data_IF_437996952298
#
_entry.id   IF_437996952298
#
_cell.length_a   1.000
_cell.length_b   1.000
_cell.length_c   1.000
_cell.angle_alpha   90.00
_cell.angle_beta   90.00
_cell.angle_gamma   90.00
#
_symmetry.space_group_name_H-M   'P 1'
#
loop_
_entity.id
_entity.type
_entity.pdbx_description
1 polymer ?
#
# COMPACT_ATOMS: atom_id res chain seq x y z
N UNK A 1 -11.73 8.70 22.26
CA UNK A 1 -11.84 7.22 22.19
C UNK A 1 -10.11 6.76 22.29
N UNK A 2 -10.05 5.95 22.88
CA UNK A 2 -9.05 5.25 23.40
C UNK A 2 -8.61 4.68 22.01
N UNK A 3 -7.51 4.66 21.58
CA UNK A 3 -7.25 4.25 20.46
C UNK A 3 -6.59 2.67 21.17
N UNK A 4 -7.17 1.40 20.92
CA UNK A 4 -6.87 0.57 21.28
C UNK A 4 -5.17 -0.21 20.69
N UNK A 5 -4.51 0.36 21.83
CA UNK A 5 -2.94 0.71 21.19
C UNK A 5 -1.83 -0.32 21.03
N UNK A 6 -2.55 -1.89 21.74
CA UNK A 6 -1.64 -2.94 22.05
C UNK A 6 -1.60 -3.72 20.88
N UNK A 7 -2.85 -4.41 20.27
CA UNK A 7 -2.52 -5.78 19.19
C UNK A 7 -2.31 -5.70 17.66
N UNK A 8 -0.93 -5.98 17.20
CA UNK A 8 -0.60 -6.00 15.85
C UNK A 8 -2.13 -6.35 15.35
N UNK A 9 -1.93 -5.93 14.08
CA UNK A 9 -3.26 -6.78 13.31
C UNK A 9 -2.64 -7.15 12.20
N UNK A 10 -1.71 -7.30 11.91
CA UNK A 10 -0.48 -8.00 10.89
C UNK A 10 0.85 -7.73 11.62
N UNK A 11 1.21 -9.34 11.54
CA UNK A 11 2.64 -9.50 11.83
C UNK A 11 3.23 -10.59 11.49
N UNK A 12 4.55 -10.26 10.82
CA UNK A 12 5.08 -10.87 10.07
C UNK A 12 6.26 -11.39 10.70
N UNK A 13 6.68 -12.42 10.53
CA UNK A 13 7.63 -13.38 11.60
C UNK A 13 8.55 -14.17 11.07
N UNK A 14 9.96 -13.68 10.97
CA UNK A 14 10.91 -14.27 10.03
C UNK A 14 11.26 -14.94 8.68
N UNK A 15 10.37 -13.90 7.82
CA UNK A 15 9.98 -13.96 6.24
C UNK A 15 11.10 -14.22 5.78
N UNK A 16 11.10 -15.24 5.28
CA UNK A 16 12.20 -15.93 3.89
C UNK A 16 11.03 -15.81 2.59
N UNK A 17 11.66 -15.38 1.41
CA UNK A 17 11.69 -16.05 0.34
C UNK A 17 12.47 -16.33 -0.61
N UNK A 18 12.56 -17.88 -1.19
CA UNK A 18 13.38 -18.43 -1.86
C UNK A 18 12.71 -18.42 -3.30
N UNK A 19 13.11 -17.93 -4.51
CA UNK A 19 12.16 -18.68 -5.57
C UNK A 19 13.27 -19.48 -6.43
N UNK A 20 12.75 -20.51 -7.18
CA UNK A 20 13.13 -21.50 -8.12
C UNK A 20 13.59 -20.94 -9.40
N UNK A 21 14.42 -20.10 -9.97
CA UNK A 21 14.96 -19.66 -11.74
C UNK A 21 15.82 -21.00 -11.98
N UNK A 22 15.65 -20.77 -14.03
CA UNK A 22 16.32 -21.34 -14.95
C UNK A 22 18.03 -21.46 -14.02
N UNK A 23 18.90 -20.01 -13.94
CA UNK A 23 20.11 -19.88 -13.31
C UNK A 23 19.98 -20.28 -12.41
N UNK A 24 19.04 -20.98 -11.46
CA UNK A 24 19.46 -21.04 -9.92
C UNK A 24 18.59 -20.63 -8.79
N UNK A 25 18.77 -20.84 -7.68
CA UNK A 25 17.98 -20.19 -6.43
C UNK A 25 17.93 -18.63 -6.28
N UNK A 26 16.88 -17.71 -6.21
CA UNK A 26 17.11 -16.11 -6.34
C UNK A 26 16.37 -16.30 -4.93
N UNK A 27 16.76 -15.76 -3.42
CA UNK A 27 16.64 -15.38 -2.17
C UNK A 27 15.62 -13.78 -2.58
N UNK A 28 14.92 -13.76 -2.21
CA UNK A 28 14.04 -12.29 -2.08
C UNK A 28 13.78 -11.79 -1.18
N UNK A 29 13.59 -12.68 -0.06
CA UNK A 29 13.77 -12.29 0.89
C UNK A 29 14.43 -13.10 2.36
N UNK A 30 14.46 -12.61 3.20
CA UNK A 30 15.72 -13.14 4.19
C UNK A 30 15.44 -12.71 5.33
N UNK A 31 14.68 -13.26 6.27
CA UNK A 31 14.54 -13.28 7.78
C UNK A 31 13.44 -12.06 8.12
N UNK A 32 12.85 -11.28 7.22
CA UNK A 32 12.04 -10.14 7.60
C UNK A 32 10.60 -10.72 8.73
N UNK A 33 10.78 -9.64 9.86
CA UNK A 33 10.13 -9.41 10.87
C UNK A 33 9.58 -8.17 10.87
N UNK A 34 8.16 -8.05 10.95
CA UNK A 34 7.50 -6.49 10.98
C UNK A 34 5.86 -6.89 11.91
N UNK A 35 5.88 -5.89 12.58
CA UNK A 35 4.51 -5.44 13.10
C UNK A 35 3.84 -4.14 12.54
N UNK A 36 2.85 -4.64 11.96
CA UNK A 36 1.46 -3.34 11.92
C UNK A 36 0.38 -3.49 13.00
N UNK A 37 0.18 -2.12 13.96
CA UNK A 37 -0.73 -1.93 15.07
C UNK A 37 -2.43 -1.71 14.02
N UNK A 38 -3.62 -2.02 14.72
CA UNK A 38 -4.91 -1.78 13.84
C UNK A 38 -4.63 -0.22 13.59
N UNK A 39 -5.24 0.35 12.25
CA UNK A 39 -5.37 1.23 11.95
C UNK A 39 -4.29 2.02 11.25
N UNK A 40 -2.95 1.91 11.98
CA UNK A 40 -1.58 2.08 10.94
C UNK A 40 -1.49 1.95 9.77
N UNK A 41 -0.53 3.62 9.02
CA UNK A 41 -0.40 3.54 8.23
C UNK A 41 1.34 2.82 8.29
N UNK A 42 1.88 2.07 7.48
CA UNK A 42 3.37 1.55 7.15
C UNK A 42 3.50 1.29 5.87
N UNK A 43 4.44 2.63 5.33
CA UNK A 43 5.42 2.28 4.16
C UNK A 43 6.63 1.27 4.58
N UNK A 44 6.57 0.33 3.13
CA UNK A 44 8.01 -0.25 3.02
C UNK A 44 8.53 0.50 1.81
N UNK A 45 9.68 0.88 2.19
CA UNK A 45 10.66 1.66 1.75
C UNK A 45 11.82 1.10 1.25
N UNK A 46 12.58 1.10 -0.32
CA UNK A 46 13.56 0.21 -0.80
C UNK A 46 13.73 0.48 -2.03
N UNK A 47 15.49 -0.62 -2.40
CA UNK A 47 15.53 0.24 -3.93
C UNK A 47 14.69 -0.87 -4.46
N UNK A 48 14.35 -0.48 -6.34
CA UNK A 48 13.57 -1.81 -7.09
C UNK A 48 14.34 -3.22 -6.96
N UNK A 49 13.77 -4.08 -6.58
CA UNK A 49 13.81 -5.69 -6.69
C UNK A 49 14.35 -5.94 -5.53
N UNK A 50 13.94 -5.00 -4.56
CA UNK A 50 14.91 -5.80 -3.29
C UNK A 50 13.51 -6.90 -2.49
N UNK A 51 12.46 -6.98 -3.08
CA UNK A 51 11.66 -7.72 -2.71
C UNK A 51 10.12 -7.05 -1.50
N UNK A 52 9.83 -5.67 -1.81
CA UNK A 52 8.53 -5.10 -1.21
C UNK A 52 7.65 -5.39 -1.92
N UNK A 53 7.03 -5.54 -3.21
CA UNK A 53 6.03 -6.75 -4.03
C UNK A 53 6.01 -8.03 -3.66
N UNK A 54 7.08 -8.53 -3.38
CA UNK A 54 7.05 -10.46 -2.98
C UNK A 54 6.15 -10.09 -1.08
N UNK A 55 6.80 -9.61 -0.66
CA UNK A 55 6.29 -9.10 0.90
C UNK A 55 5.21 -8.82 0.77
N UNK A 56 4.34 -8.04 -0.03
CA UNK A 56 3.11 -7.85 -0.22
C UNK A 56 2.26 -8.76 -0.45
N UNK A 57 2.97 -9.65 -1.63
CA UNK A 57 2.25 -10.68 -2.10
C UNK A 57 2.14 -11.91 -1.26
N UNK A 58 3.28 -12.25 -0.56
CA UNK A 58 2.63 -12.94 0.66
C UNK A 58 1.62 -12.77 1.59
N UNK A 59 2.15 -11.52 2.30
CA UNK A 59 1.20 -11.11 3.15
C UNK A 59 -0.23 -10.89 2.70
N UNK A 60 -0.79 -10.98 1.34
CA UNK A 60 -2.33 -11.28 0.74
C UNK A 60 -2.32 -12.31 0.62
N UNK A 61 -1.01 -13.42 0.68
CA UNK A 61 -1.30 -14.85 0.85
C UNK A 61 -1.46 -15.21 -0.91
N UNK A 62 -1.30 -14.36 -1.59
CA UNK A 62 -1.00 -14.84 -3.08
C UNK A 62 0.09 -15.55 -3.07
N UNK A 63 1.33 -15.47 -2.86
CA UNK A 63 2.78 -16.26 -2.88
C UNK A 63 2.67 -16.73 -1.49
N UNK A 64 2.95 -18.64 -1.39
CA UNK A 64 3.61 -18.91 -0.55
C UNK A 64 5.36 -18.27 0.48
N UNK A 65 5.64 -18.00 1.26
CA UNK A 65 6.43 -17.80 1.85
C UNK A 65 7.35 -19.15 1.78
N UNK A 66 9.12 -19.23 1.90
CA UNK A 66 9.81 -20.63 2.04
C UNK A 66 10.23 -20.41 3.31
N UNK A 67 9.73 -19.65 4.16
CA UNK A 67 10.04 -20.11 5.60
C UNK A 67 9.21 -18.83 6.43
N UNK A 68 9.37 -19.13 7.51
CA UNK A 68 8.65 -17.54 8.33
C UNK A 68 6.83 -18.06 8.42
N UNK A 69 6.39 -17.19 8.70
CA UNK A 69 4.62 -16.79 8.24
C UNK A 69 4.48 -15.53 8.64
N UNK A 70 2.95 -15.09 8.18
CA UNK A 70 2.23 -13.94 8.34
C UNK A 70 1.53 -14.13 9.59
N UNK A 71 0.61 -13.52 10.17
CA UNK A 71 -0.20 -13.54 10.89
C UNK A 71 -0.94 -11.96 10.65
N UNK A 72 -2.63 -12.41 10.28
CA UNK A 72 -3.19 -11.24 10.51
C UNK A 72 -4.37 -11.43 11.26
N UNK A 73 -5.26 -10.94 12.04
CA UNK A 73 -6.05 -11.01 13.34
C UNK A 73 -5.98 -12.27 14.25
N UNK A 74 -4.33 -12.59 14.47
CA UNK A 74 -4.36 -13.80 14.86
C UNK A 74 -4.05 -14.83 14.22
N UNK A 75 -4.59 -15.33 13.01
CA UNK A 75 -4.97 -16.36 12.08
C UNK A 75 -3.76 -15.80 11.08
N UNK A 76 -2.98 -17.34 10.93
CA UNK A 76 -1.78 -17.72 10.19
C UNK A 76 -2.38 -17.71 8.45
N UNK A 77 -1.90 -16.43 7.78
CA UNK A 77 -2.24 -16.50 6.33
C UNK A 77 -1.20 -17.70 5.31
N UNK A 78 -2.35 -18.66 5.24
CA UNK A 78 -2.16 -20.11 4.63
C UNK A 78 -2.54 -19.77 2.92
N UNK A 79 -3.39 -18.75 2.59
CA UNK A 79 -4.21 -18.88 1.22
C UNK A 79 -4.77 -16.96 0.97
N UNK A 80 -4.94 -17.15 0.27
CA UNK A 80 -5.52 -15.93 -0.55
C UNK A 80 -6.42 -15.24 0.22
N UNK A 81 -6.38 -13.97 1.10
CA UNK A 81 -7.22 -13.12 1.83
C UNK A 81 -8.46 -12.59 1.23
N UNK A 82 -9.69 -13.19 1.53
CA UNK A 82 -11.09 -12.04 1.02
C UNK A 82 -11.47 -11.12 1.80
N UNK A 83 -10.57 -10.78 3.32
CA UNK A 83 -10.98 -9.53 4.08
C UNK A 83 -10.14 -8.28 3.77
N UNK A 84 -9.53 -8.19 3.02
CA UNK A 84 -8.00 -7.13 2.49
C UNK A 84 -8.72 -6.33 1.53
N UNK A 85 -7.78 -5.12 1.15
CA UNK A 85 -8.08 -4.33 0.20
C UNK A 85 -6.70 -4.99 -1.15
N UNK A 86 -6.23 -5.18 -2.35
CA UNK A 86 -4.89 -5.11 -2.33
C UNK A 86 -5.01 -4.01 -3.94
N UNK A 87 -4.20 -2.61 -3.79
CA UNK A 87 -3.66 -1.87 -5.13
C UNK A 87 -2.57 -2.29 -6.09
N UNK A 88 -2.68 -2.71 -7.20
CA UNK A 88 -1.58 -2.86 -7.73
C UNK A 88 -1.22 -2.01 -8.40
N UNK A 89 0.66 -2.03 -8.58
CA UNK A 89 1.43 -0.66 -9.79
C UNK A 89 0.81 -0.43 -10.60
N UNK A 90 0.16 -1.36 -11.37
CA UNK A 90 -0.54 -1.17 -12.20
C UNK A 90 -2.38 -1.26 -11.93
N UNK A 91 -2.98 -0.29 -12.66
CA UNK A 91 -4.63 -0.36 -12.35
C UNK A 91 -5.27 -1.67 -12.21
N UNK A 92 -4.77 -2.34 -12.99
CA UNK A 92 -5.69 -3.67 -13.40
C UNK A 92 -6.79 -3.82 -13.96
N UNK A 93 -7.60 -2.75 -14.48
CA UNK A 93 -8.78 -2.33 -14.96
C UNK A 93 -9.23 -3.48 -16.01
N UNK A 94 -10.87 -3.96 -15.90
CA UNK A 94 -11.23 -5.06 -16.94
C UNK A 94 -11.64 -3.65 -18.11
N UNK A 95 -11.50 -3.45 -18.96
CA UNK A 95 -11.46 -2.98 -20.31
C UNK A 95 -12.96 -2.94 -20.87
N UNK A 96 -13.41 -3.82 -20.64
CA UNK A 96 -15.06 -4.32 -20.81
C UNK A 96 -15.96 -3.49 -20.08
N UNK A 97 -15.54 -2.80 -18.83
CA UNK A 97 -16.37 -2.71 -17.84
C UNK A 97 -16.16 -1.30 -17.71
N UNK A 98 -17.07 -0.38 -17.35
CA UNK A 98 -17.43 1.06 -16.64
C UNK A 98 -16.18 1.14 -15.49
N UNK A 99 -16.12 2.22 -14.99
CA UNK A 99 -15.77 2.57 -13.63
C UNK A 99 -16.08 1.82 -12.53
N UNK A 100 -17.31 2.38 -12.53
CA UNK A 100 -18.41 1.68 -12.01
C UNK A 100 -18.78 0.28 -11.55
N UNK A 101 -18.78 -0.58 -12.54
CA UNK A 101 -18.67 -1.89 -12.84
C UNK A 101 -17.33 -2.38 -12.42
N UNK A 102 -16.32 -1.49 -12.42
CA UNK A 102 -15.33 -2.24 -11.89
C UNK A 102 -14.77 -1.84 -10.68
N UNK A 103 -15.46 -1.28 -10.08
CA UNK A 103 -15.80 -1.02 -8.73
C UNK A 103 -16.63 -1.79 -8.43
N UNK A 104 -17.79 -2.06 -8.83
CA UNK A 104 -18.23 -3.23 -8.18
C UNK A 104 -17.97 -4.63 -8.52
N UNK A 105 -16.86 -5.18 -8.98
CA UNK A 105 -16.29 -6.22 -8.98
C UNK A 105 -16.38 -7.13 -8.24
N UNK A 106 -16.05 -6.21 -6.65
CA UNK A 106 -15.62 -6.65 -5.32
C UNK A 106 -16.85 -7.50 -4.97
N UNK A 107 -17.54 -6.57 -5.06
CA UNK A 107 -18.97 -6.82 -4.94
C UNK A 107 -19.51 -8.09 -4.88
N UNK A 108 -19.64 -8.26 -6.37
CA UNK A 108 -20.08 -9.22 -7.14
C UNK A 108 -19.18 -10.46 -6.86
N UNK A 109 -17.82 -10.17 -6.67
CA UNK A 109 -17.10 -11.64 -6.05
C UNK A 109 -17.25 -12.22 -4.82
N UNK A 110 -17.94 -11.14 -4.12
CA UNK A 110 -18.32 -11.59 -2.79
C UNK A 110 -19.82 -11.61 -2.31
N UNK A 111 -20.54 -11.49 -3.64
CA UNK A 111 -22.02 -11.90 -3.72
C UNK A 111 -23.04 -10.83 -2.13
N UNK A 112 -22.11 -9.59 -2.15
CA UNK A 112 -22.92 -8.27 -1.39
C UNK A 112 -24.11 -8.20 -2.08
N UNK A 113 -24.59 -7.49 -0.88
CA UNK A 113 -26.21 -6.29 -1.66
C UNK A 113 -25.64 -5.56 -2.49
N UNK A 114 -26.03 -6.04 -3.92
CA UNK A 114 -26.28 -4.98 -5.18
C UNK A 114 -26.38 -3.78 -4.64
N UNK A 115 -27.46 -3.18 -4.03
CA UNK A 115 -28.15 -1.78 -3.95
C UNK A 115 -27.38 -1.12 -3.03
N UNK A 116 -26.83 -1.48 -1.57
CA UNK A 116 -25.60 -1.47 -0.75
C UNK A 116 -24.07 -0.90 -1.25
N UNK A 117 -23.88 -1.47 -2.25
CA UNK A 117 -22.61 -1.67 -2.69
C UNK A 117 -22.36 -0.46 -4.00
N UNK A 118 -23.45 -0.41 -4.65
CA UNK A 118 -23.77 0.42 -5.57
C UNK A 118 -23.20 1.69 -5.58
N UNK A 119 -24.74 2.31 -4.02
CA UNK A 119 -24.38 3.25 -3.57
C UNK A 119 -22.58 3.72 -2.64
N UNK A 120 -22.36 3.00 -2.55
CA UNK A 120 -21.27 2.86 -1.76
C UNK A 120 -19.71 2.91 -2.56
N UNK A 121 -19.97 2.43 -3.92
CA UNK A 121 -19.04 2.50 -5.22
C UNK A 121 -19.00 3.83 -5.73
N UNK A 122 -20.83 5.13 -5.74
CA UNK A 122 -20.75 5.83 -6.29
C UNK A 122 -19.92 6.85 -5.21
N UNK A 123 -20.01 6.79 -4.23
CA UNK A 123 -19.65 7.62 -3.14
C UNK A 123 -18.11 7.78 -3.27
N UNK A 124 -17.78 6.64 -3.36
CA UNK A 124 -15.91 6.16 -3.41
C UNK A 124 -15.63 7.00 -4.62
N UNK A 125 -16.19 7.06 -5.80
CA UNK A 125 -15.49 7.65 -6.61
C UNK A 125 -16.27 9.11 -6.40
N UNK A 126 -16.98 9.51 -6.21
CA UNK A 126 -17.30 10.96 -5.86
C UNK A 126 -15.91 11.43 -5.02
N UNK A 127 -15.77 10.71 -3.50
CA UNK A 127 -14.76 10.82 -2.81
C UNK A 127 -13.13 11.24 -3.37
N UNK A 128 -12.95 11.01 -4.09
CA UNK A 128 -11.72 10.98 -5.24
C UNK A 128 -12.03 11.77 -6.76
N UNK A 129 -13.31 12.32 -6.60
CA UNK A 129 -13.25 13.49 -8.00
C UNK A 129 -13.29 12.27 -9.06
N UNK A 130 -14.55 11.37 -9.20
CA UNK A 130 -14.54 10.90 -10.37
C UNK A 130 -16.47 11.11 -10.29
N UNK A 131 -17.16 11.86 -10.10
CA UNK A 131 -18.09 12.12 -10.21
C UNK A 131 -18.33 12.39 -11.92
N UNK A 132 -19.23 11.96 -12.36
CA UNK A 132 -19.47 12.15 -14.05
C UNK A 132 -18.55 10.68 -14.89
N UNK A 133 -17.76 10.08 -13.95
CA UNK A 133 -16.70 9.60 -14.91
C UNK A 133 -17.55 7.74 -14.83
N UNK A 134 -18.85 7.84 -13.54
CA UNK A 134 -19.05 6.34 -13.39
C UNK A 134 -19.22 5.27 -14.69
N UNK A 135 -19.64 6.07 -15.92
CA UNK A 135 -20.14 5.28 -16.75
C UNK A 135 -18.91 5.40 -17.87
N UNK A 136 -17.92 5.86 -17.50
CA UNK A 136 -16.87 5.94 -18.46
C UNK A 136 -15.92 4.51 -18.67
N UNK A 137 -15.16 3.99 -19.92
CA UNK A 137 -14.24 3.24 -19.37
C UNK A 137 -13.50 3.41 -19.30
N UNK A 138 -11.88 2.39 -19.11
CA UNK A 138 -10.43 2.50 -18.64
C UNK A 138 -9.93 3.25 -19.70
N UNK A 139 -9.66 3.00 -21.39
CA UNK A 139 -9.59 3.80 -22.38
C UNK A 139 -9.71 5.43 -22.16
N UNK A 140 -11.21 5.75 -21.62
CA UNK A 140 -11.42 7.14 -21.53
C UNK A 140 -10.98 7.84 -20.52
N UNK A 141 -10.64 7.21 -19.17
CA UNK A 141 -9.58 8.05 -18.36
C UNK A 141 -8.04 7.98 -18.45
N UNK A 142 -7.98 9.00 -18.05
CA UNK A 142 -6.17 8.96 -17.77
C UNK A 142 -5.80 8.39 -16.78
N UNK A 143 -4.42 8.05 -16.75
CA UNK A 143 -3.55 6.97 -15.65
C UNK A 143 -3.96 7.63 -13.91
N UNK A 144 -4.18 8.90 -13.75
CA UNK A 144 -4.58 8.85 -12.12
C UNK A 144 -6.38 8.63 -12.21
N UNK A 145 -7.07 8.77 -12.91
CA UNK A 145 -8.31 8.18 -13.15
C UNK A 145 -8.25 7.02 -12.51
N UNK A 146 -7.91 6.03 -13.66
CA UNK A 146 -8.12 4.83 -13.60
C UNK A 146 -6.86 4.19 -12.26
N UNK A 147 -5.75 5.04 -11.83
CA UNK A 147 -5.57 4.73 -10.39
C UNK A 147 -6.75 4.47 -9.16
N UNK A 148 -7.00 6.12 -9.23
CA UNK A 148 -8.30 6.14 -8.10
C UNK A 148 -9.45 4.89 -8.22
N UNK A 149 -10.34 4.67 -9.78
CA UNK A 149 -10.95 3.54 -9.62
C UNK A 149 -10.03 2.02 -9.41
N UNK A 150 -8.90 1.77 -8.83
CA UNK A 150 -8.42 0.67 -8.58
C UNK A 150 -8.68 0.85 -6.90
N UNK A 151 -8.52 2.17 -6.14
CA UNK A 151 -8.48 2.07 -4.96
C UNK A 151 -9.83 2.55 -4.60
N UNK A 152 -10.95 2.72 -5.24
CA UNK A 152 -12.15 2.82 -4.82
C UNK A 152 -12.76 1.73 -5.05
N UNK A 153 -12.02 0.36 -5.92
CA UNK A 153 -12.55 -0.69 -5.85
C UNK A 153 -11.97 -2.05 -5.13
N UNK A 154 -10.76 -1.72 -4.26
CA UNK A 154 -10.14 -1.78 -3.22
C UNK A 154 -10.97 -2.04 -1.85
N UNK A 155 -11.58 -0.56 -1.64
CA UNK A 155 -12.27 -0.17 -0.59
C UNK A 155 -13.94 -0.42 -0.82
N UNK A 156 -14.26 -0.80 -1.77
CA UNK A 156 -16.10 -1.18 -1.99
C UNK A 156 -16.67 -1.85 -0.70
N UNK A 157 -15.47 -3.19 -0.65
CA UNK A 157 -15.96 -4.28 0.50
C UNK A 157 -15.75 -3.75 2.13
N UNK A 158 -15.41 -2.35 2.38
CA UNK A 158 -14.48 -2.26 3.64
C UNK A 158 -13.24 -3.32 4.29
N UNK A 159 -12.54 -3.45 3.34
CA UNK A 159 -11.71 -4.29 3.76
C UNK A 159 -10.72 -3.33 5.66
N UNK A 160 -10.28 -4.40 6.40
CA UNK A 160 -9.92 -4.11 7.56
C UNK A 160 -8.33 -3.74 7.06
N UNK A 161 -7.48 -4.29 6.25
CA UNK A 161 -6.17 -3.91 5.68
C UNK A 161 -6.94 -3.61 3.97
N UNK A 162 -5.70 -2.68 3.74
CA UNK A 162 -5.24 -2.28 2.70
C UNK A 162 -3.31 -2.71 2.10
N UNK A 163 -3.51 -3.43 0.95
CA UNK A 163 -2.04 -3.13 0.20
C UNK A 163 -2.04 -2.72 -0.74
N UNK A 164 -0.97 -2.23 -0.87
CA UNK A 164 -0.94 -1.28 -2.01
C UNK A 164 0.89 -1.03 -2.45
N UNK A 165 0.82 -1.39 -3.72
CA UNK A 165 2.29 -2.13 -4.67
C UNK A 165 2.81 -1.20 -5.49
N UNK A 166 3.33 0.30 -4.85
CA UNK A 166 3.86 1.33 -5.71
C UNK A 166 2.56 2.29 -6.67
N UNK A 167 1.46 2.51 -5.57
CA UNK A 167 0.56 2.52 -6.12
C UNK A 167 0.07 4.20 -7.74
N UNK A 168 1.67 4.49 -7.02
CA UNK A 168 1.64 6.30 -7.67
C UNK A 168 2.69 6.23 -9.01
N UNK A 169 3.65 5.08 -8.51
CA UNK A 169 4.80 5.43 -9.99
C UNK A 169 4.50 5.48 -10.90
N UNK A 170 3.87 5.65 -11.86
CA UNK A 170 3.20 5.82 -13.63
C UNK A 170 2.96 7.52 -13.18
N UNK A 171 2.47 7.94 -12.17
CA UNK A 171 2.00 9.11 -12.53
C UNK A 171 3.02 10.59 -12.23
N UNK A 172 2.08 11.73 -12.90
CA UNK A 172 2.71 12.70 -12.99
C UNK A 172 2.58 13.31 -11.36
N UNK A 173 3.49 14.20 -11.30
CA UNK A 173 4.14 14.84 -9.63
C UNK A 173 2.33 15.50 -9.54
N UNK A 174 1.76 16.32 -10.22
CA UNK A 174 0.59 17.09 -9.47
C UNK A 174 -0.92 16.14 -9.27
N UNK A 175 -0.64 14.76 -10.07
CA UNK A 175 -1.81 14.25 -9.97
C UNK A 175 -1.26 13.40 -8.41
N UNK A 176 -0.12 12.38 -8.66
CA UNK A 176 0.44 11.69 -7.27
C UNK A 176 0.18 12.36 -6.23
N UNK A 177 0.18 14.15 -5.40
CA UNK A 177 0.05 14.52 -4.61
C UNK A 177 -1.09 14.78 -4.61
N UNK A 178 -2.41 15.13 -5.38
CA UNK A 178 -3.92 14.82 -5.12
C UNK A 178 -4.29 13.40 -4.71
N UNK A 179 -4.19 12.51 -5.37
CA UNK A 179 -3.88 11.46 -5.07
C UNK A 179 -3.74 10.59 -3.35
N UNK A 180 -2.39 11.28 -3.03
CA UNK A 180 -2.27 11.18 -1.80
C UNK A 180 -2.91 11.70 -1.04
N UNK A 181 -3.22 12.87 -1.01
CA UNK A 181 -4.35 13.54 0.00
C UNK A 181 -5.59 12.99 -0.04
N UNK A 182 -6.36 12.67 -1.48
CA UNK A 182 -7.04 11.95 -1.65
C UNK A 182 -7.29 10.23 -0.84
N UNK A 183 -6.45 9.49 -1.01
CA UNK A 183 -5.82 8.09 0.15
C UNK A 183 -5.81 8.56 1.24
N UNK A 184 -5.20 9.65 2.15
CA UNK A 184 -4.63 10.13 3.47
C UNK A 184 -6.41 10.50 4.04
N UNK A 185 -7.43 11.15 3.26
CA UNK A 185 -8.68 11.07 3.80
C UNK A 185 -9.50 9.97 3.48
N UNK A 186 -9.82 8.93 2.82
CA UNK A 186 -10.29 7.74 3.03
C UNK A 186 -9.33 7.00 4.40
N UNK A 187 -7.96 7.23 4.75
CA UNK A 187 -7.31 6.35 5.45
C UNK A 187 -8.06 6.86 6.95
N UNK A 188 -8.21 8.11 6.73
CA UNK A 188 -8.55 8.73 8.05
C UNK A 188 -9.85 8.57 8.70
N UNK A 189 -10.65 8.49 7.23
CA UNK A 189 -12.36 8.15 7.28
C UNK A 189 -12.53 6.51 8.22
N UNK A 190 -11.97 5.79 7.51
CA UNK A 190 -11.83 4.32 7.95
C UNK A 190 -10.77 3.57 8.78
N UNK A 191 -10.10 4.07 9.53
CA UNK A 191 -8.87 3.35 10.06
C UNK A 191 -8.52 2.27 9.81
N UNK A 192 -8.41 2.33 8.51
CA UNK A 192 -7.93 0.80 8.06
C UNK A 192 -6.43 0.36 8.11
N UNK A 193 -5.88 -0.45 8.09
CA UNK A 193 -4.64 -0.54 8.48
C UNK A 193 -4.00 -0.82 6.93
N UNK A 194 -3.06 -0.18 6.66
CA UNK A 194 -2.69 0.14 5.40
C UNK A 194 -0.76 -0.23 5.35
N UNK A 195 -0.57 -0.94 4.57
CA UNK A 195 1.13 -1.55 3.97
C UNK A 195 0.99 -0.93 2.47
N UNK A 196 1.92 0.01 2.77
CA UNK A 196 2.05 0.80 1.47
C UNK A 196 3.68 0.82 0.89
N UNK A 197 3.69 -0.35 -0.28
CA UNK A 197 5.02 -0.09 -0.62
C UNK A 197 5.47 0.97 -1.73
N UNK A 198 6.47 1.35 -1.64
CA UNK A 198 6.83 2.40 -2.53
C UNK A 198 8.64 2.60 -2.63
N UNK A 199 8.99 3.70 -3.26
CA UNK A 199 10.40 4.02 -3.85
C UNK A 199 10.17 5.27 -3.30
N UNK A 200 9.99 6.08 -3.37
CA UNK A 200 9.47 7.33 -2.99
C UNK A 200 9.55 7.48 -1.54
N UNK A 201 10.82 8.21 -1.24
CA UNK A 201 11.16 8.70 0.36
C UNK A 201 9.65 10.22 0.74
N UNK A 202 9.30 11.15 -0.27
CA UNK A 202 8.37 11.70 -0.08
C UNK A 202 6.69 11.50 0.28
N UNK A 203 6.85 10.33 -0.48
CA UNK A 203 5.37 9.69 0.17
C UNK A 203 5.72 8.55 1.06
N UNK A 204 6.43 8.00 1.28
CA UNK A 204 6.49 6.90 2.56
C UNK A 204 6.47 8.35 3.74
N UNK A 205 7.04 9.68 3.99
CA UNK A 205 7.43 10.34 5.20
C UNK A 205 5.93 11.22 5.08
N UNK A 206 5.19 11.33 3.58
CA UNK A 206 3.89 12.01 3.87
C UNK A 206 2.70 11.11 4.16
N UNK A 207 2.60 10.07 4.09
CA UNK A 207 1.43 8.89 4.50
C UNK A 207 1.77 8.38 5.35
N UNK A 208 2.99 7.97 6.27
CA UNK A 208 2.82 6.72 6.98
C UNK A 208 3.07 7.47 8.36
N UNK A 209 2.25 6.15 9.56
CA UNK A 209 3.04 6.72 10.75
C UNK A 209 4.26 6.03 11.45
N UNK A 210 4.64 4.91 10.22
CA UNK A 210 5.80 4.84 10.24
C UNK A 210 6.57 4.25 8.74
N UNK A 211 7.84 3.96 8.67
CA UNK A 211 8.30 3.64 7.77
C UNK A 211 9.15 2.78 7.82
N UNK A 212 9.42 1.39 7.11
CA UNK A 212 10.60 0.35 6.93
C UNK A 212 11.04 0.47 5.97
N UNK A 213 12.39 0.75 6.23
CA UNK A 213 13.48 0.76 5.38
C UNK A 213 13.77 -0.79 4.89
N UNK A 214 14.47 -1.11 3.81
CA UNK A 214 14.92 -2.17 3.56
C UNK A 214 16.16 -2.51 2.40
N UNK A 215 16.93 -2.93 2.38
CA UNK A 215 18.22 -3.08 2.22
C UNK A 215 17.94 -3.71 0.58
N UNK A 216 18.99 -3.66 -0.26
CA UNK A 216 19.15 -4.39 -1.72
C UNK A 216 18.67 -5.64 -1.28
N UNK A 217 18.74 -6.32 -2.60
CA UNK A 217 18.69 -8.19 -2.47
C UNK A 217 19.46 -8.66 -1.80
N UNK A 218 19.28 -9.86 -1.28
CA UNK A 218 18.09 -10.05 -0.37
C UNK A 218 17.49 -8.91 0.70
N UNK A 219 16.29 -8.67 0.36
CA UNK A 219 15.90 -7.46 1.15
C UNK A 219 15.47 -8.20 2.50
N UNK A 220 16.13 -7.54 3.78
CA UNK A 220 15.84 -7.42 5.16
C UNK A 220 15.70 -6.23 5.56
N UNK A 221 15.39 -6.42 6.54
CA UNK A 221 14.75 -4.73 7.35
C UNK A 221 15.78 -4.40 7.78
N UNK A 222 16.52 -2.96 7.36
CA UNK A 222 17.55 -2.27 7.97
C UNK A 222 17.16 -1.25 8.95
N UNK A 223 16.17 -0.88 9.08
CA UNK A 223 15.61 0.48 10.12
C UNK A 223 14.12 0.99 9.91
N UNK A 224 13.46 1.02 11.03
CA UNK A 224 11.76 1.14 11.18
C UNK A 224 11.72 2.20 11.82
N UNK A 225 11.69 3.38 11.53
CA UNK A 225 11.55 4.77 11.61
C UNK A 225 9.93 5.16 11.93
N UNK A 226 9.31 5.22 13.15
CA UNK A 226 8.11 6.22 13.36
C UNK A 226 7.79 7.39 13.34
N UNK A 227 6.94 8.04 12.43
CA UNK A 227 6.66 9.66 11.79
C UNK A 227 5.77 9.90 12.68
N UNK A 228 6.39 10.87 13.34
CA UNK A 228 5.09 11.80 14.63
C UNK A 228 5.51 13.24 13.91
N UNK A 229 4.58 13.00 12.48
CA UNK A 229 4.04 14.38 11.98
C UNK A 229 2.71 14.40 12.62
N UNK A 230 1.98 15.59 12.51
CA UNK A 230 0.46 15.61 13.08
C UNK A 230 -0.33 15.55 11.44
N UNK A 231 -1.53 14.83 12.29
CA UNK A 231 -2.85 14.58 10.78
C UNK A 231 -3.55 15.79 10.95
N UNK A 232 -4.71 15.66 10.06
CA UNK A 232 -4.23 15.52 8.48
C UNK A 232 -3.18 16.19 7.86
N UNK A 233 -2.58 15.83 7.70
CA UNK A 233 -1.59 16.55 6.59
C UNK A 233 -1.79 17.04 5.61
N UNK A 234 -1.19 18.28 5.66
CA UNK A 234 -1.46 19.24 3.96
C UNK A 234 -0.14 18.97 3.19
N UNK A 235 0.22 19.35 1.76
CA UNK A 235 1.41 19.82 1.13
C UNK A 235 1.99 20.59 1.88
N UNK A 236 1.79 21.52 2.71
CA UNK A 236 2.71 21.94 3.40
C UNK A 236 3.45 21.92 4.81
N UNK A 237 3.26 20.25 4.87
CA UNK A 237 4.26 19.44 6.28
C UNK A 237 5.68 19.39 5.39
N UNK A 238 5.50 19.21 3.84
CA UNK A 238 6.53 18.72 3.15
C UNK A 238 7.81 19.92 2.84
N UNK A 239 7.54 21.38 3.68
CA UNK A 239 8.22 22.41 3.80
C UNK A 239 8.60 22.54 5.53
N UNK A 240 7.94 21.47 6.30
CA UNK A 240 8.73 22.21 7.56
C UNK A 240 10.19 21.05 7.82
N UNK A 241 10.68 21.64 9.05
CA UNK A 241 12.16 21.18 9.32
C UNK A 241 12.26 19.97 9.74
N UNK A 242 10.68 19.28 10.51
CA UNK A 242 10.32 18.21 10.67
C UNK A 242 10.52 17.03 9.62
N UNK A 243 9.85 17.37 8.74
CA UNK A 243 9.63 16.52 7.49
C UNK A 243 11.06 16.35 6.87
N UNK A 244 11.96 17.72 6.60
CA UNK A 244 13.30 17.59 6.07
C UNK A 244 14.40 16.64 6.74
N UNK A 245 13.54 16.53 8.35
CA UNK A 245 14.58 15.73 9.50
C UNK A 245 14.34 14.07 8.84
N UNK A 246 12.95 13.96 9.14
CA UNK A 246 12.65 12.76 8.48
C UNK A 246 13.64 11.92 7.58
N UNK A 247 13.17 13.01 6.27
CA UNK A 247 13.67 12.94 5.02
C UNK A 247 15.36 12.40 4.58
N UNK A 248 15.73 13.01 6.06
CA UNK A 248 17.58 13.09 5.73
C UNK A 248 17.74 11.88 6.26
N UNK A 249 16.88 11.54 7.32
CA UNK A 249 17.50 10.40 8.48
C UNK A 249 17.21 8.94 7.18
N UNK A 250 16.43 9.15 6.19
CA UNK A 250 16.21 7.43 5.65
C UNK A 250 16.98 8.06 4.60
N UNK A 251 17.32 9.12 4.15
CA UNK A 251 18.42 9.32 2.89
C UNK A 251 19.74 9.27 3.72
N UNK A 252 20.60 9.09 4.80
CA UNK A 252 21.57 8.77 4.97
C UNK A 252 21.35 6.79 5.29
N UNK A 253 20.49 6.69 5.69
CA UNK A 253 20.71 5.20 5.82
C UNK A 253 20.58 4.65 4.10
N UNK A 254 20.14 5.18 2.89
CA UNK A 254 20.60 4.56 1.92
C UNK A 254 21.56 4.83 1.16
N UNK A 255 22.30 6.10 1.92
CA UNK A 255 24.05 6.58 1.93
C UNK A 255 25.05 5.13 2.84
N UNK A 256 25.08 5.02 3.52
CA UNK A 256 25.40 4.39 4.58
C UNK A 256 25.30 2.99 4.08
N UNK A 257 23.68 2.43 3.31
CA UNK A 257 24.34 1.28 2.90
C UNK A 257 24.31 0.71 1.44
N UNK A 258 25.18 1.95 0.59
CA UNK A 258 25.57 1.99 -1.09
C UNK A 258 24.20 2.22 -1.97
N UNK A 259 23.14 2.14 -1.48
CA UNK A 259 21.69 2.08 -2.21
C UNK A 259 22.13 3.47 -3.03
N UNK A 260 22.47 4.37 -2.34
CA UNK A 260 22.56 5.70 -3.17
C UNK A 260 24.32 6.48 -2.88
N UNK A 261 24.75 6.69 -3.74
CA UNK A 261 25.83 7.30 -3.92
C UNK A 261 26.50 9.18 -4.36
N UNK A 262 26.59 9.56 -3.35
CA UNK A 262 27.20 10.90 -3.59
C UNK A 262 28.60 11.14 -4.47
N UNK A 263 28.41 11.34 -6.05
CA UNK A 263 29.54 11.14 -7.13
C UNK A 263 30.41 12.33 -6.62
#
# INVERSE_FOLDING_TARGET
MSRDSGQALLSIQGLSKVYATLDGPVRALDHVSLDARRGQFVSILGPSGCGKSTLLMIAAGLVPASSGAVIVNGERVARPRTDIGIVFQNPVLLDWRTALDNVMLQAEARKLDRGAAERKARQLLFSVGLEGFENKYPHELSGGMRQRVSICRALVHEPHQLLMDEPFGALDALTRDQIALDLQKLWNDRQMTVLFVTHSLAEAVFLSDRVVVMTPRPGRIDSIIDIDLPRPRTLAVRDTAQFAAYSRQIRDLFLASGVLREG
#
